data_IF_862316629651
#
_entry.id   IF_862316629651
#
_cell.length_a   1.000
_cell.length_b   1.000
_cell.length_c   1.000
_cell.angle_alpha   90.00
_cell.angle_beta   90.00
_cell.angle_gamma   90.00
#
_symmetry.space_group_name_H-M   'P 1'
#
loop_
_entity.id
_entity.type
_entity.pdbx_description
1 polymer ?
#
# COMPACT_ATOMS: atom_id res chain seq x y z
N UNK A 1 23.36 -21.10 0.74
CA UNK A 1 21.73 -21.54 0.98
C UNK A 1 20.58 -21.90 0.11
N UNK A 2 19.81 -22.55 0.35
CA UNK A 2 18.65 -23.01 -0.08
C UNK A 2 17.76 -22.09 0.98
N UNK A 3 17.00 -21.09 0.32
CA UNK A 3 16.21 -20.40 0.87
C UNK A 3 15.23 -21.30 1.95
N UNK A 4 14.58 -20.90 2.99
CA UNK A 4 13.95 -21.40 4.11
C UNK A 4 12.51 -21.49 3.10
N UNK A 5 11.71 -22.61 3.84
CA UNK A 5 10.44 -22.65 3.46
C UNK A 5 9.31 -21.28 3.43
N UNK A 6 9.82 -20.78 4.54
CA UNK A 6 8.81 -19.63 5.50
C UNK A 6 9.81 -19.34 6.45
N UNK A 7 10.02 -17.75 6.71
CA UNK A 7 10.58 -17.50 8.12
C UNK A 7 9.71 -17.02 8.73
N UNK A 8 10.47 -17.19 10.24
CA UNK A 8 9.10 -16.70 11.13
C UNK A 8 8.78 -14.99 11.34
N UNK A 9 7.88 -15.06 12.13
CA UNK A 9 7.87 -13.25 12.57
C UNK A 9 8.71 -12.66 12.85
N UNK A 10 9.41 -11.83 12.42
CA UNK A 10 10.35 -10.92 12.90
C UNK A 10 12.22 -11.44 12.43
N UNK A 11 12.22 -12.57 11.85
CA UNK A 11 13.35 -12.82 10.93
C UNK A 11 13.30 -12.05 9.84
N UNK A 12 14.69 -11.54 9.28
CA UNK A 12 14.65 -10.83 7.86
C UNK A 12 15.65 -11.78 7.55
N UNK A 13 15.48 -12.57 5.85
CA UNK A 13 15.85 -13.08 5.35
C UNK A 13 17.20 -12.51 4.90
N UNK A 14 18.42 -12.89 4.29
CA UNK A 14 19.56 -12.57 3.61
C UNK A 14 18.38 -11.64 2.35
N UNK A 15 19.43 -10.36 2.15
CA UNK A 15 18.72 -10.00 0.93
C UNK A 15 19.02 -10.37 0.01
N UNK A 16 17.28 -10.28 -0.98
CA UNK A 16 16.88 -11.33 -2.30
C UNK A 16 16.72 -12.80 -1.82
N UNK A 17 16.80 -13.34 -0.81
CA UNK A 17 16.57 -14.31 -0.57
C UNK A 17 15.01 -14.59 -0.36
N UNK A 18 14.13 -15.11 -1.31
CA UNK A 18 12.88 -15.07 -1.56
C UNK A 18 12.10 -16.53 -0.98
N UNK A 19 11.19 -16.46 0.33
CA UNK A 19 10.65 -17.73 0.97
C UNK A 19 9.46 -18.09 -0.28
N UNK A 20 8.79 -19.64 -0.11
CA UNK A 20 8.15 -20.38 -0.99
C UNK A 20 6.91 -19.57 0.01
N UNK A 21 6.49 -19.38 1.16
CA UNK A 21 5.51 -18.72 2.13
C UNK A 21 5.83 -18.03 2.91
N UNK A 22 5.04 -17.25 3.40
CA UNK A 22 5.07 -16.09 4.63
C UNK A 22 3.51 -15.65 5.19
N UNK A 23 3.97 -15.29 6.21
CA UNK A 23 2.74 -14.81 7.24
C UNK A 23 2.19 -13.80 7.11
N UNK A 24 0.77 -13.95 6.74
CA UNK A 24 -0.02 -12.78 6.35
C UNK A 24 -1.07 -12.67 7.40
N UNK A 25 -1.88 -11.54 7.07
CA UNK A 25 -3.40 -11.19 8.20
C UNK A 25 -4.12 -11.11 6.70
N UNK A 26 -5.00 -12.10 6.95
CA UNK A 26 -5.96 -12.42 5.93
C UNK A 26 -7.56 -12.46 6.37
N UNK A 27 -8.18 -11.97 5.59
CA UNK A 27 -9.53 -11.98 5.74
C UNK A 27 -10.39 -13.38 5.25
N UNK A 28 -11.33 -13.38 5.19
CA UNK A 28 -12.20 -14.91 4.59
C UNK A 28 -13.27 -13.94 4.88
N UNK A 29 -14.14 -14.74 3.86
CA UNK A 29 -15.97 -14.80 3.92
C UNK A 29 -16.52 -14.69 4.54
N UNK A 30 -15.93 -16.12 5.06
CA UNK A 30 -16.70 -16.83 6.34
C UNK A 30 -16.35 -16.27 7.86
N UNK A 31 -15.18 -15.29 8.13
CA UNK A 31 -14.90 -14.09 8.85
C UNK A 31 -15.26 -13.05 8.95
N UNK A 32 -15.99 -12.34 7.94
CA UNK A 32 -16.46 -11.02 7.80
C UNK A 32 -17.30 -10.34 9.03
N UNK A 33 -16.61 -9.25 9.80
CA UNK A 33 -16.81 -8.42 11.09
C UNK A 33 -15.95 -7.71 11.27
N UNK A 34 -15.92 -7.59 12.74
CA UNK A 34 -15.23 -6.98 13.52
C UNK A 34 -13.63 -7.38 13.19
N UNK A 35 -12.46 -6.40 12.87
CA UNK A 35 -11.36 -6.50 12.94
C UNK A 35 -10.23 -7.53 13.33
N UNK A 36 -10.83 -7.88 14.78
CA UNK A 36 -10.11 -8.76 15.67
C UNK A 36 -10.81 -9.94 15.54
N UNK A 37 -11.85 -10.12 14.73
CA UNK A 37 -12.27 -11.61 14.14
C UNK A 37 -11.97 -11.88 12.97
N UNK A 38 -12.28 -10.76 12.21
CA UNK A 38 -11.43 -10.94 10.71
C UNK A 38 -10.43 -11.50 9.60
N UNK A 39 -9.32 -10.57 10.62
CA UNK A 39 -8.38 -10.52 10.48
C UNK A 39 -7.25 -11.54 11.23
N UNK A 40 -7.07 -12.71 10.55
CA UNK A 40 -6.39 -13.47 11.15
C UNK A 40 -4.62 -14.27 10.36
N UNK A 41 -4.05 -14.77 11.06
CA UNK A 41 -2.59 -14.37 10.72
C UNK A 41 -2.72 -16.33 10.65
N UNK A 42 -2.50 -16.06 8.49
CA UNK A 42 -2.63 -17.59 7.92
C UNK A 42 -0.76 -17.49 7.27
N UNK A 43 -0.33 -18.61 6.92
CA UNK A 43 0.87 -19.12 6.21
C UNK A 43 -0.24 -18.88 4.65
N UNK A 44 0.62 -18.18 3.67
CA UNK A 44 0.28 -17.66 2.13
C UNK A 44 1.73 -17.23 1.37
N UNK A 45 1.35 -18.48 0.33
CA UNK A 45 2.39 -18.36 -1.04
C UNK A 45 3.22 -16.71 -1.16
N UNK A 46 3.88 -16.80 -1.10
CA UNK A 46 4.85 -15.28 -1.27
C UNK A 46 4.75 -15.11 -3.17
N UNK A 47 4.42 -14.24 -3.42
CA UNK A 47 3.70 -13.81 -4.91
C UNK A 47 5.03 -13.91 -5.47
N UNK A 48 5.43 -14.21 -6.69
CA UNK A 48 6.10 -13.59 -8.19
C UNK A 48 6.01 -12.30 -8.20
N UNK A 49 6.86 -11.46 -8.61
CA UNK A 49 6.63 -10.31 -9.21
C UNK A 49 6.35 -10.27 -10.95
N UNK A 50 5.58 -9.84 -11.36
CA UNK A 50 5.55 -9.75 -12.80
C UNK A 50 6.30 -8.75 -13.04
N UNK A 51 6.19 -8.99 -14.17
CA UNK A 51 7.53 -8.40 -15.39
C UNK A 51 7.48 -6.74 -15.01
N UNK A 52 6.74 -5.67 -14.66
CA UNK A 52 7.03 -4.65 -14.24
C UNK A 52 6.76 -4.34 -12.95
N UNK A 53 6.29 -5.60 -12.13
CA UNK A 53 6.63 -5.60 -10.74
C UNK A 53 7.96 -5.69 -9.77
N UNK A 54 7.58 -4.87 -8.76
CA UNK A 54 8.76 -6.17 -7.39
C UNK A 54 8.09 -6.23 -5.85
N UNK A 55 9.15 -7.35 -5.94
CA UNK A 55 8.74 -7.69 -4.27
C UNK A 55 9.18 -7.33 -3.05
N UNK A 56 8.19 -6.53 -2.48
CA UNK A 56 8.86 -5.51 -1.53
C UNK A 56 9.07 -6.44 0.26
N UNK A 57 9.50 -6.83 0.78
CA UNK A 57 10.10 -7.23 2.06
C UNK A 57 9.00 -5.92 3.17
N UNK A 58 8.61 -6.21 3.39
CA UNK A 58 7.72 -5.26 4.71
C UNK A 58 8.15 -5.05 5.73
N UNK A 59 8.72 -3.92 6.27
CA UNK A 59 9.49 -3.42 7.47
C UNK A 59 8.28 -2.74 8.59
N UNK A 60 7.20 -1.50 7.86
CA UNK A 60 6.07 -1.22 8.39
C UNK A 60 5.05 -1.38 7.57
N UNK A 61 3.72 -0.74 8.28
CA UNK A 61 2.70 -0.71 7.48
C UNK A 61 1.98 0.37 8.15
N UNK A 62 1.12 1.34 7.59
CA UNK A 62 0.21 2.10 7.87
C UNK A 62 -1.60 1.47 8.39
N UNK A 63 -1.74 1.82 9.23
CA UNK A 63 -3.22 0.97 9.49
C UNK A 63 -4.02 2.28 9.00
N UNK A 64 -5.11 2.19 7.81
CA UNK A 64 -5.91 2.86 7.04
C UNK A 64 -7.42 2.51 7.54
N UNK A 65 -8.10 3.18 7.83
CA UNK A 65 -10.01 3.09 7.89
C UNK A 65 -10.66 2.22 6.85
N UNK A 66 -9.88 2.19 6.19
CA UNK A 66 -10.43 1.07 4.39
C UNK A 66 -10.75 -0.05 5.52
N UNK A 67 -9.25 -0.74 5.99
CA UNK A 67 -8.88 -1.62 6.18
C UNK A 67 -10.19 -2.27 7.09
N UNK A 68 -10.89 -1.44 8.04
CA UNK A 68 -11.50 -1.46 9.09
C UNK A 68 -12.93 -2.58 8.20
N UNK A 69 -13.26 -1.32 6.98
CA UNK A 69 -14.29 -1.60 5.97
C UNK A 69 -13.99 -3.02 4.95
N UNK A 70 -12.78 -3.34 4.85
CA UNK A 70 -12.62 -4.93 4.12
C UNK A 70 -12.46 -5.69 5.17
N UNK A 71 -12.86 -5.41 6.32
CA UNK A 71 -12.94 -6.39 7.58
C UNK A 71 -14.66 -6.88 7.81
N UNK A 72 -14.88 -6.00 7.32
CA UNK A 72 -16.59 -6.07 7.49
C UNK A 72 -17.11 -6.22 6.06
N UNK A 73 -16.65 -6.38 5.00
CA UNK A 73 -17.16 -6.40 3.35
C UNK A 73 -17.90 -5.36 3.02
N UNK A 74 -17.35 -4.07 3.73
CA UNK A 74 -18.40 -2.73 2.98
C UNK A 74 -18.06 -1.80 2.97
N UNK A 75 -18.42 -1.26 1.82
CA UNK A 75 -19.64 -0.80 1.31
C UNK A 75 -19.54 -1.97 0.10
N UNK A 76 -18.45 -2.77 0.01
CA UNK A 76 -18.27 -3.71 -1.68
C UNK A 76 -17.73 -4.96 -0.74
N UNK A 77 -17.88 -6.06 -0.82
CA UNK A 77 -16.24 -7.15 -0.25
C UNK A 77 -15.68 -6.87 -1.16
N UNK A 78 -14.62 -7.06 -0.65
CA UNK A 78 -12.95 -7.50 -0.84
C UNK A 78 -12.17 -8.40 -1.06
N UNK A 79 -13.17 -9.64 -0.81
CA UNK A 79 -12.93 -10.93 -1.03
C UNK A 79 -13.04 -11.36 -2.54
N UNK A 80 -11.62 -12.04 -3.10
CA UNK A 80 -11.75 -11.66 -4.63
C UNK A 80 -12.34 -13.33 -4.87
N UNK A 81 -13.26 -13.26 -5.70
CA UNK A 81 -14.08 -14.57 -6.25
C UNK A 81 -13.09 -15.86 -6.47
N UNK A 82 -12.23 -15.73 -7.30
CA UNK A 82 -11.03 -16.65 -7.44
C UNK A 82 -10.63 -17.04 -6.70
N UNK A 83 -10.01 -16.40 -5.39
CA UNK A 83 -8.91 -16.30 -4.62
C UNK A 83 -9.39 -17.08 -3.17
N UNK A 84 -10.86 -16.34 -2.89
CA UNK A 84 -11.18 -16.70 -1.46
C UNK A 84 -11.03 -16.13 -0.68
N UNK A 85 -10.15 -14.83 -0.51
CA UNK A 85 -9.44 -14.24 0.45
C UNK A 85 -8.83 -12.69 -0.21
N UNK A 86 -8.71 -12.20 1.27
CA UNK A 86 -7.87 -10.21 0.82
C UNK A 86 -6.79 -10.30 1.92
N UNK A 87 -5.94 -9.61 1.72
CA UNK A 87 -4.84 -9.41 2.63
C UNK A 87 -4.71 -7.39 2.70
N UNK A 88 -5.15 -7.17 3.47
CA UNK A 88 -5.47 -5.96 3.66
C UNK A 88 -4.41 -5.05 3.84
N UNK A 89 -3.86 -3.34 4.04
CA UNK A 89 -2.63 -2.70 3.86
C UNK A 89 -2.96 -1.95 2.42
N UNK A 90 -2.83 -0.40 2.77
CA UNK A 90 -2.96 0.12 1.54
C UNK A 90 -1.42 1.32 1.96
N UNK A 91 -0.94 1.00 2.68
CA UNK A 91 0.36 2.25 2.92
C UNK A 91 1.63 0.83 3.50
N UNK A 92 2.70 1.20 2.85
CA UNK A 92 3.96 0.39 3.76
C UNK A 92 5.37 1.21 3.10
N UNK A 93 5.89 0.81 4.29
CA UNK A 93 7.78 0.80 4.07
C UNK A 93 8.23 -0.17 3.59
N UNK A 94 9.16 -0.41 3.06
CA UNK A 94 9.91 -1.71 3.37
C UNK A 94 11.10 -1.73 2.11
N UNK A 95 11.85 -3.02 1.77
CA UNK A 95 13.15 -3.10 0.85
C UNK A 95 12.43 -3.78 -0.42
N UNK A 96 13.02 -3.45 -1.36
CA UNK A 96 12.76 -3.98 -2.62
C UNK A 96 13.87 -5.45 -2.25
N UNK A 97 12.70 -6.67 -2.57
CA UNK A 97 13.44 -7.57 -1.93
C UNK A 97 13.78 -8.71 -3.74
N UNK A 98 12.66 -8.31 -4.93
CA UNK A 98 13.38 -9.01 -6.22
C UNK A 98 12.55 -7.80 -7.06
N UNK A 99 12.93 -8.31 -8.55
CA UNK A 99 12.23 -7.02 -9.45
C UNK A 99 12.04 -7.87 -10.50
N UNK A 100 10.40 -7.58 -11.36
CA UNK A 100 10.76 -8.26 -12.70
C UNK A 100 11.65 -7.28 -14.16
N UNK A 101 11.20 -8.34 -14.91
CA UNK A 101 12.31 -8.21 -15.82
C UNK A 101 12.40 -7.02 -16.54
N UNK A 102 11.22 -6.06 -16.57
CA UNK A 102 11.51 -4.79 -16.97
C UNK A 102 11.57 -3.60 -16.31
N UNK A 103 11.95 -3.91 -14.92
CA UNK A 103 12.06 -3.02 -13.62
C UNK A 103 13.59 -2.26 -13.78
N UNK A 104 13.93 -1.33 -13.96
CA UNK A 104 14.97 -1.02 -14.31
C UNK A 104 15.57 0.70 -13.21
N UNK A 105 14.23 1.05 -12.95
CA UNK A 105 14.19 2.21 -11.94
C UNK A 105 14.87 1.80 -10.39
N UNK A 106 14.90 0.58 -10.13
CA UNK A 106 14.86 -0.39 -8.65
C UNK A 106 15.78 -1.37 -9.14
N UNK A 107 16.25 -1.34 -7.71
CA UNK A 107 17.11 -3.07 -7.64
C UNK A 107 17.22 -3.31 -6.08
N UNK A 108 17.11 -4.67 -6.07
CA UNK A 108 17.03 -5.58 -4.75
C UNK A 108 18.18 -4.55 -3.87
N UNK A 109 17.73 -4.81 -2.45
CA UNK A 109 17.95 -3.56 -1.39
C UNK A 109 17.65 -2.26 -1.40
N UNK A 110 16.68 -1.48 -2.77
CA UNK A 110 16.41 0.00 -2.23
C UNK A 110 15.79 0.14 -1.41
N UNK A 111 15.42 1.02 -0.15
CA UNK A 111 14.19 1.33 0.89
C UNK A 111 13.41 2.26 0.03
N UNK A 112 12.36 1.80 0.26
CA UNK A 112 10.95 2.30 -0.80
C UNK A 112 9.75 2.32 0.31
N UNK A 113 8.72 3.59 -0.31
CA UNK A 113 7.34 3.56 0.66
C UNK A 113 6.97 3.06 -0.78
N UNK A 114 5.59 2.11 -0.32
CA UNK A 114 4.55 2.50 -1.33
C UNK A 114 3.02 2.82 -0.89
N UNK A 115 2.76 3.76 -2.80
CA UNK A 115 1.68 4.46 -2.40
C UNK A 115 0.41 3.25 -2.94
N UNK A 116 -1.09 3.84 -2.57
CA UNK A 116 -2.06 3.01 -2.38
C UNK A 116 -2.54 2.86 -4.18
N UNK A 117 -2.15 3.83 -5.43
CA UNK A 117 -2.69 4.00 -6.60
C UNK A 117 -1.89 3.09 -7.41
N UNK A 118 -3.26 2.06 -7.47
CA UNK A 118 -2.67 1.12 -8.96
C UNK A 118 -3.53 0.88 -10.19
N UNK A 119 -2.76 1.09 -11.22
CA UNK A 119 -3.51 1.38 -12.49
C UNK A 119 -2.98 0.76 -13.83
N UNK A 120 -3.80 0.29 -14.65
CA UNK A 120 -2.90 -0.37 -15.56
C UNK A 120 -1.80 0.29 -16.54
N UNK A 121 -2.31 1.34 -16.95
CA UNK A 121 -1.09 2.83 -17.37
C UNK A 121 -1.37 2.90 -18.54
N UNK A 122 -2.43 2.37 -19.13
CA UNK A 122 -2.74 2.33 -20.77
C UNK A 122 -3.75 3.38 -21.02
N UNK A 123 -4.59 3.99 -20.42
CA UNK A 123 -5.67 4.90 -20.69
C UNK A 123 -5.11 6.60 -20.71
N UNK A 124 -5.85 7.54 -20.97
CA UNK A 124 -5.57 8.96 -20.96
C UNK A 124 -5.44 9.68 -19.29
N UNK A 125 -6.24 8.70 -18.87
CA UNK A 125 -5.85 8.89 -17.44
C UNK A 125 -4.76 8.89 -16.54
N UNK A 126 -4.34 7.75 -16.67
CA UNK A 126 -3.24 6.86 -16.35
C UNK A 126 -1.71 7.98 -16.78
N UNK A 127 -1.90 8.38 -18.00
CA UNK A 127 -0.59 8.84 -19.26
C UNK A 127 -0.77 10.60 -18.93
N UNK A 128 -1.33 11.15 -18.02
CA UNK A 128 -0.81 12.40 -17.27
C UNK A 128 -2.25 13.52 -17.75
N UNK A 129 -3.63 12.68 -17.51
CA UNK A 129 -4.95 12.81 -16.73
C UNK A 129 -4.87 12.74 -15.14
N UNK A 130 -5.45 12.41 -14.90
CA UNK A 130 -6.02 12.12 -13.33
C UNK A 130 -6.23 10.44 -12.92
N UNK A 131 -4.95 9.75 -12.38
CA UNK A 131 -5.28 8.67 -12.18
C UNK A 131 -6.26 7.99 -11.75
N UNK A 132 -7.14 8.72 -10.57
CA UNK A 132 -7.81 8.36 -9.78
C UNK A 132 -9.35 8.04 -10.94
N UNK A 133 -9.19 8.80 -11.93
CA UNK A 133 -10.47 8.57 -13.02
C UNK A 133 -9.99 7.63 -14.17
N UNK A 134 -9.40 6.78 -14.20
CA UNK A 134 -9.28 5.94 -14.78
C UNK A 134 -10.07 4.67 -14.61
N UNK A 135 -10.12 4.06 -15.44
CA UNK A 135 -10.81 2.69 -15.22
C UNK A 135 -10.96 1.38 -15.18
N UNK A 136 -9.07 1.36 -14.95
CA UNK A 136 -8.37 0.52 -14.48
C UNK A 136 -8.02 0.86 -13.05
N UNK A 137 -8.10 1.93 -12.54
CA UNK A 137 -7.68 2.63 -10.50
C UNK A 137 -8.12 1.66 -9.82
N UNK A 138 -7.49 0.83 -8.95
CA UNK A 138 -8.11 -0.14 -7.67
C UNK A 138 -6.99 1.27 -6.82
N UNK A 139 -7.51 0.65 -5.27
CA UNK A 139 -7.10 1.21 -4.59
C UNK A 139 -6.17 -0.53 -3.64
N UNK A 140 -4.37 -0.53 -3.72
CA UNK A 140 -3.80 -1.74 -3.84
C UNK A 140 -4.43 -1.57 -2.12
N UNK A 141 -4.20 -3.01 -1.96
CA UNK A 141 -4.55 -3.94 -0.31
C UNK A 141 -6.10 -3.38 -0.17
N UNK A 142 -6.89 -2.50 -0.97
CA UNK A 142 -8.25 -2.62 -0.71
C UNK A 142 -9.45 -3.00 -1.63
N UNK A 143 -8.83 -2.66 -2.74
CA UNK A 143 -9.54 -3.37 -4.03
C UNK A 143 -8.45 -4.58 -4.74
N UNK A 144 -7.45 -4.68 -4.62
CA UNK A 144 -6.68 -5.54 -4.68
C UNK A 144 -6.59 -6.72 -3.70
N UNK A 145 -6.34 -8.18 -4.10
CA UNK A 145 -6.82 -8.75 -3.35
C UNK A 145 -5.21 -9.12 -2.33
N UNK A 146 -4.23 -8.45 -2.52
CA UNK A 146 -2.99 -8.38 -1.80
C UNK A 146 -3.03 -7.12 -1.24
N UNK A 147 -2.54 -7.19 -0.24
CA UNK A 147 -1.79 -6.00 0.30
C UNK A 147 -1.04 -5.66 1.18
N UNK A 148 -0.33 -4.76 1.82
CA UNK A 148 1.06 -4.62 2.83
C UNK A 148 1.02 -5.65 3.93
N UNK A 149 -0.48 -5.65 4.69
CA UNK A 149 -0.60 -6.70 6.15
C UNK A 149 -0.20 -8.15 5.57
N UNK A 150 1.55 -8.09 5.07
CA UNK A 150 2.33 -9.41 4.97
C UNK A 150 3.49 -9.22 5.15
N UNK A 151 4.44 -10.56 5.37
CA UNK A 151 6.36 -10.73 5.12
C UNK A 151 6.41 -9.61 3.85
N UNK A 152 5.65 -9.93 2.86
CA UNK A 152 6.30 -9.80 1.68
C UNK A 152 4.75 -9.36 0.74
N UNK A 153 4.77 -8.17 -0.15
CA UNK A 153 4.17 -7.98 -1.04
C UNK A 153 4.30 -7.02 -2.54
N UNK A 154 3.96 -7.30 -3.49
CA UNK A 154 3.64 -7.27 -4.86
C UNK A 154 3.09 -6.16 -5.52
N UNK A 155 3.90 -5.21 -5.97
CA UNK A 155 3.65 -3.77 -6.62
C UNK A 155 4.39 -3.54 -7.91
N UNK A 156 3.26 -2.55 -8.27
CA UNK A 156 3.65 -2.12 -9.88
C UNK A 156 5.02 -1.25 -8.88
N UNK A 157 5.92 -1.45 -9.76
CA UNK A 157 7.07 -0.46 -9.57
C UNK A 157 7.29 0.74 -9.84
N UNK A 158 6.30 1.55 -10.40
CA UNK A 158 5.49 2.62 -10.13
C UNK A 158 5.21 3.20 -8.87
N UNK A 159 4.47 2.95 -8.22
CA UNK A 159 3.87 2.25 -7.08
C UNK A 159 4.67 3.22 -6.19
N UNK A 160 6.03 2.56 -6.21
CA UNK A 160 7.22 2.70 -5.14
C UNK A 160 7.56 4.20 -5.40
N UNK A 161 8.14 5.04 -3.92
CA UNK A 161 9.44 6.10 -3.69
C UNK A 161 10.36 5.24 -3.12
N UNK A 162 11.22 6.07 -3.47
CA UNK A 162 12.23 6.18 -2.37
C UNK A 162 12.01 6.46 -0.90
N UNK A 163 12.34 5.48 0.22
CA UNK A 163 11.97 6.03 1.24
C UNK A 163 13.02 6.99 1.66
N UNK A 164 12.31 8.39 2.57
CA UNK A 164 12.89 9.53 3.31
C UNK A 164 13.89 8.42 3.93
N UNK A 165 15.35 9.90 3.90
CA UNK A 165 16.67 9.09 4.68
C UNK A 165 16.68 9.52 6.31
N UNK A 166 15.71 10.03 6.75
CA UNK A 166 15.12 10.80 7.95
C UNK A 166 14.02 10.55 8.61
N UNK A 167 13.47 9.82 7.73
CA UNK A 167 12.39 8.80 8.41
C UNK A 167 12.11 7.50 9.01
N UNK A 168 11.85 6.68 10.19
CA UNK A 168 11.92 5.63 10.48
C UNK A 168 11.23 4.71 9.36
N UNK A 169 10.98 3.49 9.73
CA UNK A 169 10.24 2.40 8.74
C UNK A 169 8.91 2.92 9.38
N UNK A 170 8.29 2.95 10.31
CA UNK A 170 6.89 2.90 11.20
C UNK A 170 6.01 4.36 10.33
N UNK A 171 7.23 5.85 11.18
CA UNK A 171 6.84 7.02 9.93
C UNK A 171 6.83 7.15 8.80
N UNK A 172 7.44 5.96 7.98
CA UNK A 172 7.66 6.49 6.48
C UNK A 172 6.64 5.25 5.86
N UNK A 173 5.82 3.82 6.62
CA UNK A 173 4.97 3.65 6.54
C UNK A 173 3.57 3.62 6.73
N UNK A 174 3.24 4.72 7.26
CA UNK A 174 1.99 5.07 7.64
C UNK A 174 1.14 6.56 7.30
N UNK A 175 1.91 6.99 5.66
CA UNK A 175 1.66 8.47 5.58
C UNK A 175 1.59 8.19 4.04
N UNK A 176 1.60 7.70 3.21
CA UNK A 176 1.58 7.52 1.87
C UNK A 176 -0.03 7.99 1.33
N UNK A 177 -0.83 7.13 1.90
CA UNK A 177 -2.23 7.29 1.19
C UNK A 177 -2.63 8.73 1.81
N UNK A 178 -3.03 8.90 3.25
CA UNK A 178 -3.13 9.78 3.59
C UNK A 178 -2.60 11.39 3.16
N UNK A 179 -1.29 11.78 3.00
CA UNK A 179 -0.72 12.22 2.76
C UNK A 179 -0.85 12.58 1.17
N UNK A 180 -1.19 12.13 0.22
CA UNK A 180 -1.48 11.57 -1.23
C UNK A 180 -2.80 12.36 -1.46
N UNK A 181 -3.73 11.76 -0.66
CA UNK A 181 -4.93 12.20 -0.44
C UNK A 181 -5.33 14.13 0.32
N UNK A 182 -4.53 14.36 1.01
CA UNK A 182 -4.87 15.10 1.57
C UNK A 182 -4.28 16.24 0.16
N UNK A 183 -2.77 16.01 0.00
CA UNK A 183 -1.98 16.85 -0.91
C UNK A 183 -3.08 17.33 -2.51
N UNK A 184 -3.69 15.88 -3.18
CA UNK A 184 -4.61 15.59 -3.74
C UNK A 184 -6.13 17.01 -3.88
N UNK A 185 -6.74 16.65 -2.34
CA UNK A 185 -7.60 17.37 -2.18
C UNK A 185 -7.63 18.92 -1.86
N UNK A 186 -5.92 19.71 -1.64
CA UNK A 186 -5.95 20.84 -1.45
C UNK A 186 -5.05 21.31 -2.79
N UNK A 187 -4.59 20.32 -3.96
CA UNK A 187 -3.92 21.09 -4.96
C UNK A 187 -4.82 20.36 -6.02
N UNK A 188 -5.15 19.55 -6.67
CA UNK A 188 -5.41 18.59 -7.61
C UNK A 188 -6.25 19.37 -8.55
N UNK A 189 -7.22 20.03 -8.34
CA UNK A 189 -8.46 20.07 -8.92
C UNK A 189 -8.86 21.74 -8.82
N UNK A 190 -9.11 22.82 -9.98
CA UNK A 190 -9.57 23.93 -9.43
C UNK A 190 -11.03 23.75 -9.17
N UNK A 191 -11.71 24.12 -8.12
CA UNK A 191 -11.09 25.66 -7.30
C UNK A 191 -9.95 25.51 -6.21
N UNK A 192 -9.48 23.87 -5.82
CA UNK A 192 -9.30 23.29 -4.94
C UNK A 192 -7.73 23.60 -5.10
N UNK A 193 -6.73 24.93 -5.12
CA UNK A 193 -5.99 24.81 -5.75
C UNK A 193 -5.45 25.55 -4.66
N UNK A 194 -4.99 25.25 -3.21
CA UNK A 194 -4.56 26.05 -2.48
C UNK A 194 -3.00 27.20 -2.86
N UNK A 195 -2.95 28.01 -2.25
CA UNK A 195 -1.71 29.37 -2.02
C UNK A 195 -1.14 29.87 -1.27
N UNK A 196 -0.71 30.39 -0.56
CA UNK A 196 -0.26 31.25 0.43
C UNK A 196 -0.94 32.36 0.54
N UNK A 197 -1.23 32.29 2.02
CA UNK A 197 -2.38 33.70 2.36
C UNK A 197 -3.83 32.90 2.29
N UNK A 198 -4.10 31.98 1.80
CA UNK A 198 -5.74 31.45 2.15
C UNK A 198 -5.94 30.87 3.17
N UNK A 199 -6.44 30.71 3.74
CA UNK A 199 -6.89 30.12 4.98
C UNK A 199 -7.95 29.09 4.34
N UNK A 200 -7.27 28.03 5.42
CA UNK A 200 -8.41 26.85 5.51
C UNK A 200 -8.63 26.17 6.35
N UNK A 201 -9.91 25.75 6.49
CA UNK A 201 -10.57 25.11 7.93
C UNK A 201 -10.70 23.39 7.52
N UNK A 202 -9.97 22.81 8.42
CA UNK A 202 -9.45 21.24 8.55
C UNK A 202 -10.74 20.57 9.59
N UNK A 203 -11.97 20.09 9.24
CA UNK A 203 -12.57 19.06 9.95
C UNK A 203 -11.83 17.87 10.65
N UNK A 204 -11.78 17.35 11.75
CA UNK A 204 -11.33 15.74 11.72
C UNK A 204 -9.61 15.93 11.72
N UNK A 205 -9.21 17.42 12.32
CA UNK A 205 -7.78 17.50 12.28
C UNK A 205 -7.02 16.63 12.74
N UNK A 206 -7.33 15.57 13.71
CA UNK A 206 -6.55 14.58 14.46
C UNK A 206 -6.46 13.28 13.83
N UNK A 207 -7.57 13.18 12.60
CA UNK A 207 -7.41 11.98 11.50
C UNK A 207 -6.07 11.85 10.80
N UNK A 208 -5.75 11.02 10.29
CA UNK A 208 -4.72 10.51 9.30
C UNK A 208 -4.85 11.57 8.04
N UNK A 209 -5.72 12.24 7.29
CA UNK A 209 -5.90 12.86 6.32
C UNK A 209 -5.80 14.28 6.86
N UNK A 210 -6.60 14.64 7.81
CA UNK A 210 -6.79 16.21 8.59
C UNK A 210 -5.55 16.56 9.04
N UNK A 211 -4.61 15.60 9.59
CA UNK A 211 -3.37 15.70 9.87
C UNK A 211 -1.87 16.20 9.40
N UNK A 212 -2.17 15.52 8.21
CA UNK A 212 -1.43 15.56 6.66
C UNK A 212 -1.72 17.16 6.40
N UNK A 213 -3.20 17.29 6.17
CA UNK A 213 -3.79 18.68 5.52
C UNK A 213 -3.38 19.77 6.50
N UNK A 214 -2.97 19.85 7.69
CA UNK A 214 -2.56 20.72 8.77
C UNK A 214 -1.26 21.01 8.51
N UNK A 215 -0.31 20.05 8.22
CA UNK A 215 1.21 19.77 8.11
C UNK A 215 1.16 20.41 6.71
N UNK A 216 0.61 20.24 5.44
CA UNK A 216 0.88 20.55 4.31
C UNK A 216 -0.18 22.56 4.04
N UNK A 217 -0.73 22.43 5.05
CA UNK A 217 -1.26 23.76 5.13
C UNK A 217 -0.09 25.03 5.63
N UNK A 218 0.79 24.28 6.50
CA UNK A 218 2.09 25.22 7.35
C UNK A 218 3.25 24.99 6.75
N UNK A 219 3.61 24.48 5.91
CA UNK A 219 4.34 24.50 5.19
C UNK A 219 4.43 25.46 3.79
#
# INVERSE_FOLDING_TARGET
MTAKKIYEIGEIPEIGEVPEEMYAWVIREDRLGVPEKAMQIEKMPVQKPGKDEVLVMVMAVGINYNNVWASQGIPISVIGEDTGYHIGGSDASGIVWAIGENVKRWKVGDEVIVHCNRDDGDDEECNGGEPMYSKSQRIYGYETNDGSFAQFTTVQSRQILKKPDHLSWEESGCYTLTLATAYRMLFGHPPHALRPGMNVLVWGSSGGIGSMAVQICKA
#
